data_IF_787698202085
#
_entry.id   IF_787698202085
#
_cell.length_a   1.000
_cell.length_b   1.000
_cell.length_c   1.000
_cell.angle_alpha   90.00
_cell.angle_beta   90.00
_cell.angle_gamma   90.00
#
_symmetry.space_group_name_H-M   'P 1'
#
loop_
_entity.id
_entity.type
_entity.pdbx_description
1 polymer ?
#
# COMPACT_ATOMS: atom_id res chain seq x y z
N UNK A 1 -18.05 0.63 -6.58
CA UNK A 1 -17.08 0.17 -5.89
C UNK A 1 -17.68 -0.82 -4.74
N UNK A 2 -17.30 -2.11 -4.84
CA UNK A 2 -18.31 -3.47 -3.95
C UNK A 2 -16.99 -3.10 -2.28
N UNK A 3 -17.72 -2.55 -1.79
CA UNK A 3 -17.46 -2.39 -0.10
C UNK A 3 -16.35 -3.49 0.29
N UNK A 4 -16.35 -4.50 -0.33
CA UNK A 4 -15.06 -5.31 0.03
C UNK A 4 -13.84 -5.04 -0.39
N UNK A 5 -13.83 -3.98 -1.57
CA UNK A 5 -12.75 -3.42 -2.20
C UNK A 5 -12.27 -2.14 -1.51
N UNK A 6 -13.35 -1.60 -1.03
CA UNK A 6 -13.11 -0.36 0.20
C UNK A 6 -12.27 -0.50 1.06
N UNK A 7 -12.72 -1.61 2.11
CA UNK A 7 -12.28 -2.44 2.86
C UNK A 7 -10.80 -2.55 2.91
N UNK A 8 -10.77 -3.38 1.91
CA UNK A 8 -9.13 -3.87 1.54
C UNK A 8 -7.89 -2.70 0.77
N UNK A 9 -8.57 -1.53 0.13
CA UNK A 9 -7.76 -0.07 -0.23
C UNK A 9 -7.64 0.41 1.58
N UNK A 10 -8.29 0.10 2.56
CA UNK A 10 -8.26 0.66 3.68
C UNK A 10 -7.19 0.38 4.67
N UNK A 11 -7.30 -1.03 4.11
CA UNK A 11 -6.34 -2.15 4.95
C UNK A 11 -4.91 -1.89 4.54
N UNK A 12 -4.35 -1.54 3.27
CA UNK A 12 -3.33 -1.61 2.50
C UNK A 12 -2.91 -0.42 2.81
N UNK A 13 -3.56 1.17 2.83
CA UNK A 13 -3.40 1.74 2.75
C UNK A 13 -2.88 2.36 4.56
N UNK A 14 -3.47 1.42 5.79
CA UNK A 14 -2.92 1.45 6.85
C UNK A 14 -1.80 0.98 6.90
N UNK A 15 -1.26 -0.32 6.34
CA UNK A 15 -0.06 -0.88 6.44
C UNK A 15 0.83 -0.22 5.62
N UNK A 16 0.62 0.87 4.64
CA UNK A 16 1.46 1.30 4.10
C UNK A 16 2.35 3.10 4.89
N UNK A 17 0.97 3.32 5.52
CA UNK A 17 1.30 4.35 6.81
C UNK A 17 2.15 3.53 7.91
N UNK A 18 1.66 2.89 8.36
CA UNK A 18 2.34 1.92 9.47
C UNK A 18 4.08 2.15 9.29
N UNK A 19 4.38 1.79 7.91
CA UNK A 19 5.49 0.83 7.31
C UNK A 19 6.53 2.59 7.27
N UNK A 20 5.90 3.84 6.52
CA UNK A 20 6.52 4.76 6.27
C UNK A 20 6.89 5.58 7.31
N UNK A 21 5.67 5.51 8.56
CA UNK A 21 6.50 6.17 10.15
C UNK A 21 7.20 5.47 10.94
N UNK A 22 7.63 3.99 10.94
CA UNK A 22 8.90 3.22 11.27
C UNK A 22 9.91 3.63 10.45
N UNK A 23 10.09 4.00 9.11
CA UNK A 23 10.95 4.89 8.04
C UNK A 23 11.08 6.34 8.61
N UNK A 24 10.67 7.13 8.97
CA UNK A 24 10.94 8.25 9.46
C UNK A 24 11.23 8.93 10.79
N UNK A 25 10.59 7.66 12.27
CA UNK A 25 11.39 8.12 12.90
C UNK A 25 12.47 7.34 13.89
N UNK A 26 13.34 7.19 12.93
CA UNK A 26 14.89 6.83 13.08
C UNK A 26 14.65 5.51 13.99
N UNK A 27 13.72 5.09 14.02
CA UNK A 27 14.17 3.47 14.09
C UNK A 27 15.11 2.64 13.23
N UNK A 28 14.35 2.95 11.74
CA UNK A 28 14.75 2.55 10.66
C UNK A 28 16.79 2.80 10.48
N UNK A 29 17.10 3.19 11.57
CA UNK A 29 18.67 3.55 11.12
C UNK A 29 19.41 2.19 11.90
N UNK A 30 18.22 1.38 12.38
CA UNK A 30 19.21 -0.06 13.07
C UNK A 30 18.96 -1.33 11.95
N UNK A 31 17.73 -0.65 10.76
CA UNK A 31 17.75 -2.12 9.55
C UNK A 31 18.64 -1.90 9.15
N UNK A 32 19.20 -3.12 8.18
CA UNK A 32 20.44 -3.72 7.58
C UNK A 32 19.45 -3.11 6.07
N UNK A 33 20.41 -3.52 5.16
CA UNK A 33 19.87 -2.90 4.14
C UNK A 33 19.13 -3.78 3.02
N UNK A 34 19.16 -4.90 3.64
CA UNK A 34 17.87 -6.09 3.17
C UNK A 34 16.77 -5.91 3.99
N UNK A 35 16.35 -5.46 5.44
CA UNK A 35 15.48 -5.41 6.05
C UNK A 35 14.71 -3.98 4.94
N UNK A 36 15.45 -3.12 4.78
CA UNK A 36 15.04 -1.86 4.06
C UNK A 36 14.42 -2.07 2.88
N UNK A 37 15.07 -3.07 1.80
CA UNK A 37 14.46 -3.68 0.70
C UNK A 37 13.18 -4.10 1.15
N UNK A 38 13.18 -5.21 2.15
CA UNK A 38 12.02 -6.04 1.82
C UNK A 38 10.79 -4.94 2.50
N UNK A 39 10.78 -4.23 3.14
CA UNK A 39 9.63 -3.13 3.70
C UNK A 39 9.24 -2.24 2.62
N UNK A 40 10.37 -1.66 2.18
CA UNK A 40 10.33 -1.11 0.15
C UNK A 40 9.48 -2.03 -0.59
N UNK A 41 9.49 -3.29 -0.95
CA UNK A 41 8.82 -4.53 -1.62
C UNK A 41 7.34 -4.71 -1.01
N UNK A 42 7.45 -4.56 0.42
CA UNK A 42 5.78 -4.79 0.85
C UNK A 42 5.23 -3.78 0.60
N UNK A 43 6.00 -2.33 0.56
CA UNK A 43 5.01 -1.36 0.56
C UNK A 43 4.87 -1.39 -1.10
N UNK A 44 5.23 -1.41 -2.17
CA UNK A 44 5.42 -1.68 -3.42
C UNK A 44 4.51 -2.21 -4.26
N UNK A 45 4.22 -3.40 -3.53
CA UNK A 45 3.23 -4.30 -3.64
C UNK A 45 1.67 -3.96 -3.44
N UNK A 46 1.42 -3.49 -2.07
CA UNK A 46 0.29 -2.66 -1.48
C UNK A 46 0.06 -1.25 -2.04
N UNK A 47 0.80 -0.77 -2.38
CA UNK A 47 0.54 0.51 -3.18
C UNK A 47 0.26 0.05 -5.04
N UNK A 48 0.56 -1.06 -5.48
CA UNK A 48 0.67 -1.71 -6.82
C UNK A 48 -1.27 -2.27 -6.95
N UNK A 49 -1.32 -3.13 -5.44
CA UNK A 49 -2.77 -3.41 -5.31
C UNK A 49 -4.04 -2.43 -5.58
N UNK A 50 -3.73 -1.44 -4.64
CA UNK A 50 -4.26 -0.06 -4.23
C UNK A 50 -4.68 0.56 -5.35
N UNK A 51 -3.69 0.43 -6.42
CA UNK A 51 -3.67 1.03 -7.70
C UNK A 51 -4.45 -0.10 -8.75
N UNK A 52 -4.40 -1.17 -8.80
CA UNK A 52 -5.20 -2.50 -9.21
C UNK A 52 -6.64 -1.86 -9.26
N UNK A 53 -7.43 -2.09 -7.84
CA UNK A 53 -8.37 -2.00 -7.70
C UNK A 53 -9.15 -0.68 -8.14
N UNK A 54 -8.12 0.37 -7.72
CA UNK A 54 -8.86 1.96 -7.94
C UNK A 54 -8.77 1.91 -9.48
N UNK A 55 -8.25 1.81 -10.20
CA UNK A 55 -8.10 1.61 -11.58
C UNK A 55 -9.55 0.24 -12.44
N UNK A 56 -10.00 -0.58 -11.83
CA UNK A 56 -10.77 -1.36 -12.21
C UNK A 56 -12.29 -0.75 -11.63
N UNK A 57 -12.52 -0.46 -10.84
CA UNK A 57 -13.23 0.96 -10.38
C UNK A 57 -13.90 1.94 -11.73
N UNK A 58 -12.57 2.62 -11.42
CA UNK A 58 -12.47 3.78 -12.47
C UNK A 58 -12.81 3.34 -13.87
N UNK A 59 -12.17 2.36 -14.41
CA UNK A 59 -12.58 1.99 -15.40
C UNK A 59 -14.38 1.74 -15.79
N UNK A 60 -14.85 0.83 -14.94
CA UNK A 60 -16.09 -0.01 -14.76
C UNK A 60 -16.97 1.63 -15.07
N UNK A 61 -16.69 2.56 -14.47
CA UNK A 61 -17.34 4.03 -14.31
C UNK A 61 -17.19 4.32 -15.51
N UNK A 62 -16.04 4.42 -16.45
CA UNK A 62 -16.13 5.01 -17.35
C UNK A 62 -16.69 4.05 -18.47
N UNK A 63 -17.55 3.12 -18.37
CA UNK A 63 -18.33 2.06 -19.47
C UNK A 63 -19.19 2.13 -18.93
N UNK A 64 -20.06 2.63 -18.17
CA UNK A 64 -21.83 3.24 -17.66
C UNK A 64 -21.71 4.46 -17.71
#
# INVERSE_FOLDING_TARGET
MKTDNLLRIERLSRRLIALSLLSQDGEITELDGEEAREILAIQQEAAREIKKLVSTELGTRSLK
#
